data_IF_977037673095
#
_entry.id   IF_977037673095
#
_cell.length_a   1.000
_cell.length_b   1.000
_cell.length_c   1.000
_cell.angle_alpha   90.00
_cell.angle_beta   90.00
_cell.angle_gamma   90.00
#
_symmetry.space_group_name_H-M   'P 1'
#
loop_
_entity.id
_entity.type
_entity.pdbx_description
1 polymer ?
#
# COMPACT_ATOMS: atom_id res chain seq x y z
N UNK A 1 2.77 0.42 -14.35
CA UNK A 1 2.76 -0.23 -13.20
C UNK A 1 3.98 -0.93 -12.89
N UNK A 2 4.99 -0.66 -12.34
CA UNK A 2 6.06 -1.58 -12.18
C UNK A 2 6.29 -2.73 -11.33
N UNK A 3 5.31 -2.78 -10.69
CA UNK A 3 4.82 -4.07 -9.78
C UNK A 3 3.79 -5.08 -10.90
N UNK A 4 3.28 -4.71 -12.24
CA UNK A 4 2.59 -5.36 -12.85
C UNK A 4 0.65 -5.63 -12.52
N UNK A 5 0.73 -4.50 -11.85
CA UNK A 5 -0.91 -4.53 -11.94
C UNK A 5 -1.68 -3.68 -12.56
N UNK A 6 -3.01 -3.71 -12.57
CA UNK A 6 -3.55 -4.79 -11.97
C UNK A 6 -3.43 -6.40 -12.24
N UNK A 7 -3.17 -7.51 -11.86
CA UNK A 7 -2.93 -8.81 -11.62
C UNK A 7 -3.91 -9.25 -12.22
N UNK A 8 -4.08 -10.32 -12.79
CA UNK A 8 -5.29 -11.38 -13.21
C UNK A 8 -6.00 -12.08 -12.51
N UNK A 9 -7.67 -12.14 -12.42
CA UNK A 9 -7.84 -12.65 -11.45
C UNK A 9 -8.19 -14.13 -11.43
N UNK A 10 -7.43 -14.59 -11.02
CA UNK A 10 -7.61 -16.35 -10.86
C UNK A 10 -8.70 -17.25 -10.00
N UNK A 11 -9.84 -18.14 -10.49
CA UNK A 11 -11.08 -18.60 -9.75
C UNK A 11 -10.29 -19.42 -8.68
N UNK A 12 -8.55 -19.98 -8.31
CA UNK A 12 -8.57 -20.85 -7.22
C UNK A 12 -6.96 -20.38 -7.33
N UNK A 13 -6.31 -21.01 -6.56
CA UNK A 13 -4.86 -20.42 -6.79
C UNK A 13 -3.92 -21.78 -7.18
N UNK A 14 -3.29 -21.41 -8.11
CA UNK A 14 -2.51 -22.39 -9.00
C UNK A 14 -1.09 -21.82 -8.65
N UNK A 15 0.03 -22.85 -8.75
CA UNK A 15 1.70 -22.85 -9.21
C UNK A 15 1.89 -22.96 -10.41
N UNK A 16 2.13 -21.75 -11.39
CA UNK A 16 2.82 -22.35 -12.01
C UNK A 16 4.25 -23.06 -12.53
N UNK A 17 4.94 -23.46 -13.91
CA UNK A 17 5.55 -24.58 -13.60
C UNK A 17 6.98 -24.31 -13.09
N UNK A 18 7.10 -22.75 -13.13
CA UNK A 18 8.40 -21.47 -12.60
C UNK A 18 8.29 -21.63 -11.38
N UNK A 19 7.37 -22.17 -10.77
CA UNK A 19 6.88 -21.98 -9.26
C UNK A 19 6.35 -20.59 -9.04
N UNK A 20 5.40 -19.64 -9.63
CA UNK A 20 5.43 -18.70 -9.18
C UNK A 20 3.79 -18.77 -9.13
N UNK A 21 3.01 -18.68 -7.40
CA UNK A 21 1.86 -18.62 -7.21
C UNK A 21 1.17 -17.89 -7.01
N UNK A 22 0.17 -17.77 -7.99
CA UNK A 22 -1.20 -17.07 -8.46
C UNK A 22 -2.58 -17.41 -7.14
N UNK A 23 -2.69 -16.55 -6.31
CA UNK A 23 -3.60 -16.68 -4.96
C UNK A 23 -4.85 -16.52 -5.51
N UNK A 24 -5.87 -17.45 -4.99
CA UNK A 24 -7.35 -17.14 -5.28
C UNK A 24 -7.38 -15.75 -4.71
N UNK A 25 -8.59 -14.93 -5.32
CA UNK A 25 -8.98 -13.61 -4.38
C UNK A 25 -10.50 -13.62 -4.56
N UNK A 26 -10.66 -13.61 -2.99
CA UNK A 26 -12.23 -13.59 -2.96
C UNK A 26 -13.21 -12.36 -3.44
N UNK A 27 -12.29 -11.24 -3.54
CA UNK A 27 -12.68 -9.77 -4.04
C UNK A 27 -12.12 -9.33 -5.76
N UNK A 28 -12.63 -8.98 -6.28
CA UNK A 28 -12.44 -8.23 -7.51
C UNK A 28 -11.32 -7.39 -7.43
N UNK A 29 -11.82 -6.73 -6.79
CA UNK A 29 -10.99 -4.99 -6.44
C UNK A 29 -10.39 -5.15 -5.29
N UNK A 30 -9.77 -6.42 -4.72
CA UNK A 30 -8.36 -6.74 -3.91
C UNK A 30 -7.14 -6.57 -4.85
N UNK A 31 -6.52 -5.50 -4.46
CA UNK A 31 -5.22 -5.33 -5.10
C UNK A 31 -5.37 -4.76 -6.70
N UNK A 32 -6.77 -4.39 -7.08
CA UNK A 32 -7.10 -3.48 -8.53
C UNK A 32 -7.29 -2.26 -8.32
N UNK A 33 -6.59 -1.10 -8.96
CA UNK A 33 -7.26 -0.31 -9.38
C UNK A 33 -9.11 -0.11 -9.45
N UNK A 34 -9.40 0.50 -8.36
CA UNK A 34 -10.72 0.60 -8.01
C UNK A 34 -11.06 2.09 -8.19
N UNK A 35 -11.50 2.38 -10.32
CA UNK A 35 -11.64 3.74 -10.41
C UNK A 35 -12.22 4.64 -9.41
N UNK A 36 -12.71 4.59 -8.75
CA UNK A 36 -13.59 5.83 -7.75
C UNK A 36 -12.83 6.23 -6.67
N UNK A 37 -12.18 4.85 -5.37
CA UNK A 37 -11.72 5.11 -4.66
C UNK A 37 -10.34 5.63 -5.30
N UNK A 38 -9.63 5.32 -6.55
CA UNK A 38 -8.64 6.11 -7.13
C UNK A 38 -8.60 7.70 -7.29
N UNK A 39 -9.60 8.07 -8.14
CA UNK A 39 -10.68 9.24 -8.05
C UNK A 39 -10.27 10.39 -7.06
N UNK A 40 -11.03 9.45 -5.95
CA UNK A 40 -11.47 10.29 -4.54
C UNK A 40 -10.07 10.71 -4.10
N UNK A 41 -8.97 9.57 -3.87
CA UNK A 41 -7.72 9.39 -3.14
C UNK A 41 -6.69 10.29 -3.64
N UNK A 42 -6.49 9.70 -4.84
CA UNK A 42 -5.12 10.58 -5.69
C UNK A 42 -3.98 9.60 -5.81
N UNK A 43 -4.60 8.30 -5.04
CA UNK A 43 -3.43 7.18 -5.13
C UNK A 43 -3.43 5.92 -5.03
N UNK A 44 -2.46 4.83 -4.83
CA UNK A 44 -2.92 3.40 -5.00
C UNK A 44 -3.81 3.12 -4.26
N UNK A 45 -4.51 1.93 -4.66
CA UNK A 45 -5.29 1.21 -3.65
C UNK A 45 -4.81 -0.24 -3.43
N UNK A 46 -3.85 -0.71 -3.32
CA UNK A 46 -3.25 -2.00 -3.06
C UNK A 46 -3.15 -2.12 -1.44
N UNK A 47 -3.88 -3.23 -1.23
CA UNK A 47 -3.89 -3.73 0.12
C UNK A 47 -3.56 -5.04 0.22
N UNK A 48 -2.38 -4.98 1.03
CA UNK A 48 -1.81 -6.36 2.11
C UNK A 48 -2.55 -6.69 3.16
N UNK A 49 -3.03 -8.30 3.07
CA UNK A 49 -3.23 -8.87 4.31
C UNK A 49 -2.25 -9.11 5.16
N UNK A 50 -2.26 -7.79 6.42
CA UNK A 50 -1.79 -8.83 7.84
C UNK A 50 -2.25 -9.35 8.90
N UNK A 51 -2.12 -10.69 8.74
CA UNK A 51 -2.72 -11.83 9.56
C UNK A 51 -2.63 -12.10 10.88
N UNK A 52 -1.06 -11.43 11.10
CA UNK A 52 -0.13 -11.40 12.40
C UNK A 52 -0.35 -9.57 12.99
N UNK A 53 -0.60 -9.77 14.74
CA UNK A 53 -0.70 -8.77 15.68
C UNK A 53 1.12 -8.18 15.57
N UNK A 54 1.91 -9.58 15.33
CA UNK A 54 3.14 -8.79 15.51
C UNK A 54 3.41 -8.24 14.36
N UNK A 55 3.10 -8.51 12.99
CA UNK A 55 3.22 -8.11 11.68
C UNK A 55 2.80 -6.24 12.00
N UNK A 56 1.27 -5.97 12.30
CA UNK A 56 0.66 -5.10 12.11
C UNK A 56 1.66 -4.22 13.11
N UNK A 57 1.86 -4.58 14.26
CA UNK A 57 2.48 -3.95 15.52
C UNK A 57 4.22 -3.56 15.02
N UNK A 58 4.78 -4.24 14.27
CA UNK A 58 6.18 -3.67 13.49
C UNK A 58 5.75 -2.81 12.67
N UNK A 59 5.13 -3.05 12.07
CA UNK A 59 4.28 -2.00 10.75
C UNK A 59 3.99 -0.57 11.69
N UNK A 60 3.26 -0.29 12.48
CA UNK A 60 2.66 0.68 13.05
C UNK A 60 3.89 1.05 13.75
N UNK A 61 4.56 0.51 14.36
CA UNK A 61 6.03 1.35 15.19
C UNK A 61 6.88 2.09 13.81
N UNK A 62 7.19 1.20 12.52
CA UNK A 62 8.01 1.65 11.72
C UNK A 62 7.71 3.30 11.22
N UNK A 63 5.95 2.95 11.28
CA UNK A 63 5.37 4.58 9.79
C UNK A 63 5.79 5.39 11.08
N UNK A 64 5.33 5.05 12.45
CA UNK A 64 5.30 6.26 13.62
C UNK A 64 6.67 6.71 13.52
N UNK A 65 7.85 6.05 13.99
CA UNK A 65 8.86 6.09 13.77
C UNK A 65 9.29 7.30 12.61
N UNK A 66 8.92 6.72 11.40
CA UNK A 66 9.66 7.38 9.88
C UNK A 66 8.96 8.66 9.94
N UNK A 67 7.48 8.73 11.14
CA UNK A 67 6.68 9.94 10.40
C UNK A 67 7.88 10.83 11.51
N UNK A 68 7.66 10.46 12.76
CA UNK A 68 8.43 11.46 13.83
C UNK A 68 9.71 11.84 13.63
N UNK A 69 10.15 11.19 12.64
CA UNK A 69 11.58 11.14 12.09
C UNK A 69 12.07 12.78 11.74
N UNK A 70 10.87 14.03 11.50
CA UNK A 70 11.54 15.15 10.74
C UNK A 70 11.97 15.74 12.10
N UNK A 71 13.44 15.59 11.12
CA UNK A 71 14.67 16.29 12.10
C UNK A 71 14.44 18.04 11.52
N UNK A 72 13.18 18.53 10.93
CA UNK A 72 13.26 19.74 10.24
C UNK A 72 12.38 20.50 11.66
N UNK A 73 12.92 21.45 12.25
CA UNK A 73 12.24 22.16 13.13
C UNK A 73 10.73 22.41 12.73
N UNK A 74 9.77 22.51 12.83
CA UNK A 74 8.72 22.69 13.04
C UNK A 74 8.42 24.62 12.53
N UNK A 75 9.28 25.43 13.06
CA UNK A 75 9.30 26.86 12.50
C UNK A 75 9.81 26.49 10.88
N UNK A 76 10.98 25.97 10.67
CA UNK A 76 11.62 26.08 9.34
C UNK A 76 10.56 25.50 8.20
N UNK A 77 9.62 24.45 8.34
CA UNK A 77 8.52 24.03 7.10
C UNK A 77 6.88 25.12 7.64
N UNK A 78 6.68 25.92 8.83
CA UNK A 78 5.91 26.67 8.96
C UNK A 78 6.48 28.31 7.46
N UNK A 79 7.75 28.29 8.32
CA UNK A 79 8.09 29.63 7.04
C UNK A 79 8.16 28.96 5.85
N UNK A 80 8.62 27.98 5.44
CA UNK A 80 8.14 28.23 4.34
C UNK A 80 6.81 27.33 3.72
N UNK A 81 5.84 27.40 3.90
CA UNK A 81 4.56 27.48 4.22
C UNK A 81 3.98 28.45 3.81
N UNK A 82 4.36 29.81 4.78
CA UNK A 82 4.08 31.33 4.79
C UNK A 82 4.77 32.14 3.20
N UNK A 83 5.18 31.41 2.83
CA UNK A 83 6.07 32.28 1.87
C UNK A 83 5.65 31.55 0.62
N UNK A 84 4.72 30.82 0.53
CA UNK A 84 3.74 30.85 -1.13
C UNK A 84 2.72 31.05 -0.84
#
# INVERSE_FOLDING_TARGET
>A
CKARFPREYVKESVVDESGHLSMKKHDIWSNRVNPLISYLFGCNTDLTEMLSGTIVKAIIIYITDYITKSSIKFSSTFSALKDV
#
